data_IF_315026809085
#
_entry.id   IF_315026809085
#
_cell.length_a   1.000
_cell.length_b   1.000
_cell.length_c   1.000
_cell.angle_alpha   90.00
_cell.angle_beta   90.00
_cell.angle_gamma   90.00
#
_symmetry.space_group_name_H-M   'P 1'
#
loop_
_entity.id
_entity.type
_entity.pdbx_description
1 polymer ?
#
# COMPACT_ATOMS: atom_id res chain seq x y z
N UNK A 1 7.52 -3.23 10.52
CA UNK A 1 6.36 -2.66 9.60
C UNK A 1 5.34 -3.33 10.81
N UNK A 2 4.76 -2.26 11.43
CA UNK A 2 3.23 -2.31 11.98
C UNK A 2 2.68 -3.22 11.78
N UNK A 3 2.02 -4.47 12.58
CA UNK A 3 0.95 -5.23 12.09
C UNK A 3 -0.43 -4.44 11.60
N UNK A 4 -0.75 -4.71 10.35
CA UNK A 4 -1.66 -4.10 9.87
C UNK A 4 -3.24 -3.95 10.68
N UNK A 5 -3.02 -5.40 11.73
CA UNK A 5 -3.89 -5.50 12.19
C UNK A 5 -3.95 -4.75 13.20
N UNK A 6 -2.97 -4.42 14.30
CA UNK A 6 -2.77 -3.63 15.14
C UNK A 6 -3.40 -1.97 15.31
N UNK A 7 -2.68 -1.88 13.59
CA UNK A 7 -3.31 -0.29 13.29
C UNK A 7 -4.66 -0.02 13.30
N UNK A 8 -5.55 -1.53 12.52
CA UNK A 8 -6.67 -1.28 12.24
C UNK A 8 -7.62 -1.44 13.57
N UNK A 9 -7.18 -2.07 14.39
CA UNK A 9 -7.80 -2.57 16.15
C UNK A 9 -7.35 -0.76 17.11
N UNK A 10 -6.31 -0.41 16.72
CA UNK A 10 -6.58 1.06 17.45
C UNK A 10 -7.23 1.57 16.89
N UNK A 11 -7.69 1.76 15.80
CA UNK A 11 -8.79 2.98 14.99
C UNK A 11 -9.98 2.53 15.55
N UNK A 12 -10.47 1.12 15.38
CA UNK A 12 -11.39 0.68 15.58
C UNK A 12 -12.10 0.93 17.38
N UNK A 13 -11.39 0.67 18.03
CA UNK A 13 -10.90 0.86 19.66
C UNK A 13 -11.71 1.97 19.83
N UNK A 14 -10.85 3.39 18.92
CA UNK A 14 -11.10 4.99 19.39
C UNK A 14 -12.93 5.06 18.43
N UNK A 15 -12.97 4.03 17.64
CA UNK A 15 -14.08 4.73 16.75
C UNK A 15 -15.32 3.94 17.03
N UNK A 16 -15.25 2.38 17.74
CA UNK A 16 -16.15 2.18 17.90
C UNK A 16 -16.79 1.83 20.01
N UNK A 17 -16.67 2.83 20.48
CA UNK A 17 -16.90 2.90 21.81
C UNK A 17 -17.64 2.81 22.38
N UNK A 18 -18.92 2.88 22.22
CA UNK A 18 -20.00 2.54 22.96
C UNK A 18 -21.43 2.07 21.85
N UNK A 19 -21.18 0.67 21.62
CA UNK A 19 -22.26 -0.13 20.98
C UNK A 19 -22.89 -1.07 21.73
N UNK A 20 -23.85 -0.43 22.41
CA UNK A 20 -24.75 -1.27 23.70
C UNK A 20 -24.72 -2.83 24.04
N UNK A 21 -23.57 -3.67 23.18
CA UNK A 21 -23.78 -4.83 22.58
C UNK A 21 -22.77 -5.78 23.19
N UNK A 22 -21.72 -5.05 23.96
CA UNK A 22 -20.27 -5.20 24.47
C UNK A 22 -18.99 -4.91 23.36
N UNK A 23 -17.68 -5.53 24.04
CA UNK A 23 -16.47 -5.03 23.20
C UNK A 23 -16.53 -5.27 21.90
N UNK A 24 -16.38 -4.36 21.01
CA UNK A 24 -16.58 -4.75 19.76
C UNK A 24 -15.81 -5.01 19.20
N UNK A 25 -14.06 -5.50 19.96
CA UNK A 25 -12.97 -6.09 18.91
C UNK A 25 -13.06 -7.45 19.51
N UNK A 26 -14.32 -7.79 20.53
CA UNK A 26 -14.37 -9.05 20.69
C UNK A 26 -14.31 -10.20 19.45
N UNK A 27 -13.11 -11.11 19.52
CA UNK A 27 -12.94 -12.40 18.04
C UNK A 27 -13.85 -13.81 18.85
N UNK A 28 -14.33 -14.01 18.14
CA UNK A 28 -14.39 -15.66 17.97
C UNK A 28 -13.31 -16.58 17.85
N UNK A 29 -13.35 -17.56 18.04
CA UNK A 29 -12.63 -19.02 18.42
C UNK A 29 -12.27 -19.02 16.87
N UNK A 30 -12.14 -18.54 15.83
CA UNK A 30 -11.51 -18.40 14.24
C UNK A 30 -11.08 -17.22 13.99
N UNK A 31 -10.45 -16.33 14.80
CA UNK A 31 -10.03 -14.92 15.45
C UNK A 31 -10.95 -13.89 14.52
N UNK A 32 -11.95 -14.34 13.88
CA UNK A 32 -12.70 -12.83 13.50
C UNK A 32 -13.88 -11.67 14.43
N UNK A 33 -13.92 -11.35 14.18
CA UNK A 33 -14.40 -10.14 15.01
C UNK A 33 -16.48 -10.40 15.02
N UNK A 34 -16.61 -10.76 16.22
CA UNK A 34 -18.16 -11.08 16.24
C UNK A 34 -19.07 -10.45 16.18
N UNK A 35 -18.24 -8.34 15.84
CA UNK A 35 -19.47 -7.27 15.67
C UNK A 35 -19.20 -7.32 14.17
N UNK A 36 -20.41 -7.24 13.75
CA UNK A 36 -20.39 -7.05 12.37
C UNK A 36 -20.06 -6.06 11.29
N UNK A 37 -20.23 -4.77 11.90
CA UNK A 37 -19.55 -3.60 11.72
C UNK A 37 -18.37 -3.43 11.42
N UNK A 38 -17.38 -4.09 12.76
CA UNK A 38 -15.94 -4.54 12.72
C UNK A 38 -15.48 -4.99 11.89
N UNK A 39 -16.39 -6.88 12.05
CA UNK A 39 -16.10 -7.22 10.96
C UNK A 39 -16.05 -6.81 9.15
N UNK A 40 -16.60 -6.15 8.98
CA UNK A 40 -16.95 -5.62 7.49
C UNK A 40 -15.69 -4.24 7.21
N UNK A 41 -15.34 -3.71 8.40
CA UNK A 41 -14.17 -3.07 8.54
C UNK A 41 -13.22 -2.99 8.39
N UNK A 42 -13.20 -4.21 9.15
CA UNK A 42 -11.97 -4.88 8.55
C UNK A 42 -11.91 -6.10 7.26
N UNK A 43 -12.74 -6.74 6.89
CA UNK A 43 -12.09 -6.83 5.15
C UNK A 43 -11.76 -5.41 4.16
N UNK A 44 -12.86 -4.38 4.96
CA UNK A 44 -12.20 -3.33 3.86
C UNK A 44 -11.35 -2.74 3.84
N UNK A 45 -10.69 -2.49 5.18
CA UNK A 45 -9.52 -2.57 5.57
C UNK A 45 -7.88 -3.47 4.81
N UNK A 46 -8.44 -4.44 4.67
CA UNK A 46 -7.79 -5.47 4.36
C UNK A 46 -7.58 -5.45 2.51
N UNK A 47 -8.76 -5.13 2.02
CA UNK A 47 -9.11 -4.93 0.35
C UNK A 47 -8.27 -3.56 0.30
N UNK A 48 -8.46 -2.60 0.83
CA UNK A 48 -7.69 -1.22 0.82
C UNK A 48 -6.51 -1.11 0.54
N UNK A 49 -5.68 -1.87 1.50
CA UNK A 49 -4.29 -2.45 1.61
C UNK A 49 -3.69 -3.25 0.79
N UNK A 50 -4.63 -4.13 0.55
CA UNK A 50 -4.02 -5.26 -0.56
C UNK A 50 -3.64 -4.56 -1.60
N UNK A 51 -4.74 -3.14 -2.44
CA UNK A 51 -4.34 -2.94 -3.90
C UNK A 51 -3.48 -1.73 -3.83
N UNK A 52 -2.86 -1.41 -2.74
CA UNK A 52 -1.64 -0.69 -2.39
C UNK A 52 0.20 -1.53 -2.83
N UNK A 53 -0.35 -2.85 -2.94
CA UNK A 53 0.87 -3.74 -3.22
C UNK A 53 1.24 -3.55 -4.65
N UNK A 54 2.62 -3.15 -5.20
CA UNK A 54 2.91 -3.15 -6.19
C UNK A 54 4.56 -4.13 -6.23
N UNK A 55 4.40 -4.88 -7.48
CA UNK A 55 5.61 -4.99 -7.64
C UNK A 55 6.66 -4.45 -8.62
N UNK A 56 7.38 -3.93 -7.72
CA UNK A 56 8.39 -3.18 -8.56
C UNK A 56 9.08 -3.86 -9.77
N UNK A 57 9.46 -2.94 -10.95
CA UNK A 57 10.35 -3.37 -12.00
C UNK A 57 11.53 -4.20 -11.55
N UNK A 58 12.15 -4.41 -12.73
CA UNK A 58 13.87 -4.94 -12.66
C UNK A 58 14.45 -4.09 -12.63
N UNK A 59 15.66 -4.70 -12.70
CA UNK A 59 16.67 -2.91 -12.13
C UNK A 59 17.08 -1.82 -14.02
N UNK A 60 16.42 -2.40 -14.82
CA UNK A 60 16.35 -2.04 -15.99
C UNK A 60 17.67 -1.09 -16.40
N UNK A 61 18.78 -1.94 -16.43
CA UNK A 61 19.62 -1.59 -16.44
C UNK A 61 20.28 -1.51 -18.00
N UNK A 62 19.68 -3.00 -18.76
CA UNK A 62 19.89 -3.33 -19.94
C UNK A 62 18.71 -2.02 -20.57
N UNK A 63 17.61 -2.26 -20.29
CA UNK A 63 16.42 -1.17 -21.25
C UNK A 63 17.17 0.70 -20.76
N UNK A 64 17.82 0.91 -19.81
CA UNK A 64 18.38 2.20 -19.42
C UNK A 64 19.53 2.49 -20.64
N UNK A 65 20.22 1.53 -20.57
CA UNK A 65 21.57 1.77 -21.88
C UNK A 65 20.84 1.52 -23.54
N UNK A 66 19.64 0.80 -23.89
CA UNK A 66 18.76 1.02 -25.36
C UNK A 66 17.95 2.31 -25.18
N UNK A 67 17.18 2.48 -24.19
CA UNK A 67 16.34 3.39 -24.54
C UNK A 67 16.69 5.01 -24.26
N UNK A 68 17.83 5.27 -23.26
CA UNK A 68 18.31 5.82 -23.02
C UNK A 68 19.91 6.69 -23.32
N UNK A 69 19.73 7.23 -24.69
CA UNK A 69 21.44 7.65 -25.20
C UNK A 69 21.82 8.53 -25.23
N UNK A 70 21.09 9.25 -24.36
CA UNK A 70 21.58 10.84 -23.72
C UNK A 70 21.08 11.45 -23.47
N UNK A 71 20.60 11.62 -22.11
CA UNK A 71 20.09 13.24 -21.28
C UNK A 71 19.61 13.14 -19.85
N UNK A 72 20.37 12.57 -19.17
CA UNK A 72 21.08 13.77 -17.65
C UNK A 72 22.41 13.57 -17.61
N UNK A 73 22.66 15.19 -16.86
CA UNK A 73 24.00 15.39 -16.97
C UNK A 73 25.10 14.73 -16.90
N UNK A 74 24.88 13.69 -16.28
CA UNK A 74 25.96 12.14 -15.90
C UNK A 74 25.22 10.97 -16.59
N UNK A 75 25.93 9.70 -16.01
CA UNK A 75 25.33 8.70 -15.85
C UNK A 75 24.88 8.36 -14.78
N UNK A 76 24.81 9.03 -13.54
CA UNK A 76 24.38 8.70 -12.46
C UNK A 76 22.85 9.37 -12.41
N UNK A 77 22.97 10.67 -12.76
CA UNK A 77 21.69 11.38 -12.96
C UNK A 77 20.92 10.25 -14.17
N UNK A 78 21.02 9.83 -15.28
CA UNK A 78 20.49 8.66 -16.08
C UNK A 78 19.79 8.01 -15.58
N UNK A 79 20.62 7.56 -14.87
CA UNK A 79 20.14 5.87 -13.89
C UNK A 79 19.10 6.55 -12.95
N UNK A 80 19.14 7.47 -12.15
CA UNK A 80 18.15 7.67 -11.26
C UNK A 80 16.51 8.50 -12.03
N UNK A 81 16.80 9.47 -13.05
CA UNK A 81 15.72 9.12 -13.90
C UNK A 81 14.96 8.49 -14.35
N UNK A 82 15.46 7.38 -15.12
CA UNK A 82 15.25 6.29 -15.40
C UNK A 82 14.55 5.22 -14.68
N UNK A 83 15.04 4.63 -13.55
CA UNK A 83 14.64 4.04 -12.46
C UNK A 83 13.18 4.63 -11.75
N UNK A 84 13.32 6.12 -11.72
CA UNK A 84 12.07 6.85 -11.30
C UNK A 84 10.86 7.07 -11.95
N UNK A 85 11.45 6.87 -13.46
CA UNK A 85 9.86 7.01 -14.37
C UNK A 85 9.64 5.71 -14.78
N UNK A 86 10.24 4.55 -14.69
CA UNK A 86 9.41 3.18 -14.22
C UNK A 86 9.34 3.09 -12.96
N UNK A 87 9.48 3.37 -12.22
CA UNK A 87 8.90 2.86 -10.49
C UNK A 87 7.35 4.10 -11.10
N UNK A 88 7.62 5.07 -11.14
CA UNK A 88 6.47 5.85 -11.37
C UNK A 88 5.18 5.08 -12.54
N UNK A 89 5.73 4.40 -13.30
CA UNK A 89 4.84 3.76 -14.27
C UNK A 89 4.07 2.78 -13.43
N UNK A 90 5.13 2.30 -13.14
CA UNK A 90 4.04 0.72 -12.68
C UNK A 90 3.32 1.23 -11.16
N UNK A 91 3.60 2.31 -10.55
CA UNK A 91 2.55 2.61 -9.82
C UNK A 91 1.31 3.41 -10.10
N UNK A 92 1.30 4.36 -11.32
CA UNK A 92 0.30 4.46 -11.85
C UNK A 92 -0.48 3.37 -12.43
N UNK A 93 -0.02 2.27 -13.06
CA UNK A 93 -0.26 0.99 -13.73
C UNK A 93 -1.13 0.45 -12.71
N UNK A 94 -0.98 0.19 -11.41
CA UNK A 94 -1.50 -0.28 -10.38
C UNK A 94 -2.77 0.59 -9.90
N UNK A 95 -2.63 1.54 -10.87
CA UNK A 95 -3.92 2.82 -10.22
C UNK A 95 -3.28 3.52 -8.95
N UNK A 96 -2.52 3.40 -8.58
CA UNK A 96 -1.64 4.46 -7.17
C UNK A 96 -1.31 5.72 -8.03
N UNK A 97 -2.20 6.65 -7.56
CA UNK A 97 -1.76 7.90 -7.90
C UNK A 97 0.19 8.65 -7.14
N UNK A 98 0.60 9.56 -7.99
CA UNK A 98 2.25 9.85 -7.61
C UNK A 98 1.75 10.75 -8.05
N UNK A 99 2.06 12.33 -7.21
CA UNK A 99 1.73 13.60 -7.17
C UNK A 99 3.23 14.36 -7.74
N UNK A 100 3.55 14.92 -8.49
CA UNK A 100 4.95 15.32 -8.81
C UNK A 100 4.72 16.60 -7.88
N UNK A 101 6.57 16.92 -7.48
CA UNK A 101 6.92 18.08 -6.64
C UNK A 101 7.23 19.15 -7.41
#
# INVERSE_FOLDING_TARGET
MHDMREEFEAWASSHFVDVGSGNPLKKGPNGHYGFYVVATAWKAWQASRAALKVELPDDGIEDCWRDWQNSCRDTFDTGYCYATDRITKVLQQAGIEVKDD
#
